data_IF_145146091874
#
_entry.id   IF_145146091874
#
_cell.length_a   1.000
_cell.length_b   1.000
_cell.length_c   1.000
_cell.angle_alpha   90.00
_cell.angle_beta   90.00
_cell.angle_gamma   90.00
#
_symmetry.space_group_name_H-M   'P 1'
#
loop_
_entity.id
_entity.type
_entity.pdbx_description
1 polymer ?
#
# COMPACT_ATOMS: atom_id res chain seq x y z
N UNK A 1 -8.62 2.80 -72.75
CA UNK A 1 -9.53 2.40 -71.15
C UNK A 1 -9.16 3.31 -70.13
N UNK A 2 -9.91 4.09 -69.34
CA UNK A 2 -9.95 4.54 -68.62
C UNK A 2 -9.95 3.37 -67.16
N UNK A 3 -9.00 2.86 -66.71
CA UNK A 3 -9.32 1.65 -65.70
C UNK A 3 -9.19 2.65 -64.73
N UNK A 4 -10.55 2.90 -63.66
CA UNK A 4 -11.11 3.53 -62.82
C UNK A 4 -10.21 2.87 -61.38
N UNK A 5 -9.67 3.62 -61.10
CA UNK A 5 -8.78 3.18 -59.85
C UNK A 5 -9.31 2.45 -58.68
N UNK A 6 -10.78 2.95 -58.76
CA UNK A 6 -11.34 2.16 -57.67
C UNK A 6 -11.78 0.58 -57.76
N UNK A 7 -11.92 0.44 -59.46
CA UNK A 7 -12.06 -1.04 -60.02
C UNK A 7 -10.67 -1.56 -59.74
N UNK A 8 -9.59 -1.49 -59.99
CA UNK A 8 -8.52 -1.92 -59.53
C UNK A 8 -7.84 -1.89 -57.82
N UNK A 9 -8.67 -0.97 -57.13
CA UNK A 9 -8.43 -0.94 -55.73
C UNK A 9 -9.16 -1.96 -55.26
N UNK A 10 -10.63 -2.12 -55.95
CA UNK A 10 -11.71 -3.32 -55.78
C UNK A 10 -10.64 -5.13 -56.13
N UNK A 11 -10.53 -4.81 -57.30
CA UNK A 11 -10.05 -6.38 -57.51
C UNK A 11 -9.00 -6.67 -56.63
N UNK A 12 -8.10 -6.02 -56.18
CA UNK A 12 -6.89 -6.38 -55.50
C UNK A 12 -6.91 -6.51 -54.00
N UNK A 13 -8.46 -5.66 -53.48
CA UNK A 13 -8.72 -6.18 -52.45
C UNK A 13 -9.45 -7.86 -52.18
N UNK A 14 -10.42 -8.00 -53.38
CA UNK A 14 -10.69 -9.57 -53.45
C UNK A 14 -9.32 -10.58 -53.82
N UNK A 15 -8.39 -10.03 -54.44
CA UNK A 15 -7.15 -10.95 -54.50
C UNK A 15 -6.30 -11.43 -53.68
N UNK A 16 -5.54 -10.41 -52.82
CA UNK A 16 -5.18 -10.05 -51.85
C UNK A 16 -5.43 -9.42 -50.46
N UNK A 17 -6.71 -10.20 -49.83
CA UNK A 17 -7.55 -9.13 -48.59
C UNK A 17 -6.40 -8.92 -47.62
N UNK A 18 -5.38 -10.05 -46.75
CA UNK A 18 -4.46 -10.16 -46.25
C UNK A 18 -3.70 -8.72 -46.12
N UNK A 19 -3.27 -8.65 -47.38
CA UNK A 19 -1.95 -7.86 -47.48
C UNK A 19 -2.64 -6.31 -47.27
N UNK A 20 -4.09 -6.20 -47.86
CA UNK A 20 -4.58 -4.57 -48.03
C UNK A 20 -5.40 -4.30 -46.80
N UNK A 21 -5.71 -5.27 -46.23
CA UNK A 21 -6.24 -4.71 -44.29
C UNK A 21 -5.00 -4.51 -43.94
N UNK A 22 -4.26 -5.14 -43.72
CA UNK A 22 -2.52 -4.77 -43.03
C UNK A 22 -2.53 -3.82 -42.91
N UNK A 23 -2.18 -2.87 -44.61
CA UNK A 23 -2.07 -1.48 -44.20
C UNK A 23 -3.14 -0.72 -44.53
N UNK A 24 -4.36 -1.07 -44.61
CA UNK A 24 -5.77 -0.20 -44.29
C UNK A 24 -6.14 0.34 -43.11
N UNK A 25 -6.22 -0.89 -42.02
CA UNK A 25 -6.85 -0.81 -41.15
C UNK A 25 -5.99 0.63 -40.44
N UNK A 26 -4.59 0.37 -40.53
CA UNK A 26 -3.44 0.92 -39.41
C UNK A 26 -4.09 2.89 -39.84
N UNK A 27 -4.22 2.71 -41.02
CA UNK A 27 -4.50 3.85 -41.94
C UNK A 27 -5.93 4.74 -41.12
N UNK A 28 -6.76 3.91 -41.19
CA UNK A 28 -7.95 4.19 -40.85
C UNK A 28 -7.92 4.22 -39.17
N UNK A 29 -7.52 3.72 -38.61
CA UNK A 29 -7.20 3.82 -37.25
C UNK A 29 -6.60 5.10 -36.65
N UNK A 30 -5.57 5.43 -37.76
CA UNK A 30 -4.66 6.79 -37.16
C UNK A 30 -6.08 8.38 -37.56
N UNK A 31 -6.47 7.90 -38.79
CA UNK A 31 -7.81 8.94 -38.96
C UNK A 31 -9.13 8.89 -37.61
N UNK A 32 -8.89 7.73 -37.48
CA UNK A 32 -10.68 8.08 -36.17
C UNK A 32 -9.60 8.05 -34.76
N UNK A 33 -8.38 8.37 -34.72
CA UNK A 33 -7.41 8.57 -33.37
C UNK A 33 -7.61 10.45 -33.54
N UNK A 34 -7.18 10.78 -34.66
CA UNK A 34 -7.03 12.49 -35.41
C UNK A 34 -8.25 12.91 -34.75
N UNK A 35 -8.94 12.39 -35.33
CA UNK A 35 -10.81 12.40 -34.89
C UNK A 35 -11.01 12.60 -33.42
N UNK A 36 -11.46 11.98 -33.10
CA UNK A 36 -11.66 11.04 -31.62
C UNK A 36 -10.43 12.36 -30.55
N UNK A 37 -9.52 12.74 -30.80
CA UNK A 37 -8.79 13.54 -30.20
C UNK A 37 -9.28 14.83 -30.37
N UNK A 38 -9.32 15.16 -31.82
CA UNK A 38 -9.90 16.85 -32.51
C UNK A 38 -10.97 16.84 -31.53
N UNK A 39 -12.04 16.04 -31.48
CA UNK A 39 -13.39 16.19 -30.83
C UNK A 39 -13.40 16.87 -29.16
N UNK A 40 -12.64 15.44 -28.69
CA UNK A 40 -12.87 16.06 -27.49
C UNK A 40 -11.43 16.51 -26.93
N UNK A 41 -10.32 17.26 -27.72
CA UNK A 41 -9.38 18.47 -27.32
C UNK A 41 -10.24 19.47 -27.05
N UNK A 42 -11.33 19.41 -27.21
CA UNK A 42 -11.73 21.09 -27.17
C UNK A 42 -12.23 21.32 -25.83
N UNK A 43 -11.91 20.93 -24.42
CA UNK A 43 -12.03 20.86 -23.18
C UNK A 43 -10.86 20.90 -22.27
N UNK A 44 -9.73 20.87 -22.94
CA UNK A 44 -8.20 21.32 -22.65
C UNK A 44 -8.65 23.00 -22.50
N UNK A 45 -8.55 23.34 -21.09
CA UNK A 45 -8.40 24.96 -20.50
C UNK A 45 -6.80 25.23 -20.12
N UNK A 46 -6.26 25.67 -20.85
CA UNK A 46 -4.67 25.58 -20.34
C UNK A 46 -4.54 25.55 -18.49
N UNK A 47 -4.13 24.84 -17.47
CA UNK A 47 -4.05 25.08 -16.33
C UNK A 47 -4.09 26.78 -16.38
N UNK A 48 -4.79 27.04 -15.57
CA UNK A 48 -4.32 29.29 -15.36
C UNK A 48 -3.00 29.01 -14.39
N UNK A 49 -2.41 30.30 -14.49
CA UNK A 49 -1.14 30.34 -13.40
C UNK A 49 -1.56 29.89 -12.30
N UNK A 50 -0.80 29.30 -11.35
CA UNK A 50 -1.05 28.76 -10.27
C UNK A 50 -1.38 30.27 -9.31
N UNK A 51 -2.45 29.99 -8.77
CA UNK A 51 -2.98 31.19 -8.06
C UNK A 51 -2.14 31.47 -6.42
N UNK A 52 -1.77 32.68 -6.08
CA UNK A 52 -1.29 32.50 -4.21
C UNK A 52 -1.37 31.91 -3.32
N UNK A 53 -3.08 31.27 -3.41
CA UNK A 53 -3.26 30.59 -2.67
C UNK A 53 -3.03 28.94 -2.75
N UNK A 54 -2.66 28.96 -4.07
CA UNK A 54 -2.21 27.27 -4.22
C UNK A 54 -0.70 27.03 -4.52
N UNK A 55 0.36 28.68 -4.26
CA UNK A 55 1.30 28.39 -4.27
C UNK A 55 1.79 28.62 -2.49
N UNK A 56 0.90 28.89 -1.76
CA UNK A 56 1.34 28.15 -0.43
C UNK A 56 0.18 27.07 0.30
N UNK A 57 -0.20 26.41 -0.69
CA UNK A 57 -0.82 25.02 -0.72
C UNK A 57 0.06 23.96 -0.15
N UNK A 58 0.55 23.69 1.25
CA UNK A 58 2.07 22.66 1.70
C UNK A 58 0.71 21.79 1.05
N UNK A 59 1.28 20.85 -0.43
CA UNK A 59 1.61 19.30 -0.32
C UNK A 59 1.93 18.65 0.41
N UNK A 60 0.99 17.86 0.88
CA UNK A 60 1.54 16.75 1.80
C UNK A 60 1.80 15.52 1.16
N UNK A 61 2.73 15.70 0.28
CA UNK A 61 3.87 14.70 0.14
C UNK A 61 4.25 13.59 0.84
N UNK A 62 3.38 12.71 0.68
CA UNK A 62 3.87 11.52 1.76
C UNK A 62 5.60 11.21 2.37
N UNK A 63 5.76 11.59 3.47
CA UNK A 63 6.73 11.83 4.04
C UNK A 63 7.83 10.86 3.53
N UNK A 64 8.65 11.63 3.10
CA UNK A 64 10.01 11.42 3.56
C UNK A 64 10.71 9.79 3.24
N UNK A 65 10.29 8.87 2.76
CA UNK A 65 11.18 7.29 2.42
C UNK A 65 12.66 7.51 1.61
N UNK A 66 12.17 8.49 0.07
CA UNK A 66 13.74 8.91 -0.55
C UNK A 66 14.24 9.93 0.67
N UNK A 67 13.58 10.91 1.28
CA UNK A 67 14.41 12.44 1.59
C UNK A 67 15.20 11.83 3.30
N UNK A 68 14.76 10.50 3.88
CA UNK A 68 15.07 10.36 5.13
C UNK A 68 15.96 9.22 4.60
N UNK A 69 15.99 8.63 3.60
CA UNK A 69 16.26 6.95 3.71
C UNK A 69 17.66 6.62 2.44
N UNK A 70 17.91 7.94 1.51
CA UNK A 70 18.40 8.27 0.64
C UNK A 70 19.92 8.56 1.36
N UNK A 71 19.95 9.51 1.78
CA UNK A 71 21.40 9.85 2.71
C UNK A 71 21.95 8.59 3.32
N UNK A 72 21.16 7.70 3.96
CA UNK A 72 21.87 6.67 4.94
C UNK A 72 22.55 5.21 3.85
N UNK A 73 21.31 5.32 2.78
CA UNK A 73 21.77 4.47 1.83
C UNK A 73 23.13 5.20 1.09
N UNK A 74 22.79 5.97 0.79
CA UNK A 74 24.45 7.00 0.18
C UNK A 74 25.13 7.03 0.96
N UNK A 75 25.53 7.21 1.97
CA UNK A 75 26.93 7.22 2.96
C UNK A 75 27.13 5.89 3.68
N UNK A 76 26.33 4.98 3.42
CA UNK A 76 26.63 3.29 3.77
C UNK A 76 26.28 2.85 5.21
N UNK A 77 25.52 3.88 5.68
CA UNK A 77 25.18 3.58 6.99
C UNK A 77 24.35 2.31 7.23
N UNK A 78 24.84 1.21 7.14
CA UNK A 78 24.23 0.47 7.52
C UNK A 78 23.93 0.45 9.14
N UNK A 79 24.91 0.82 10.15
CA UNK A 79 24.51 1.25 11.61
C UNK A 79 23.10 1.19 11.90
N UNK A 80 22.67 2.43 10.67
CA UNK A 80 21.26 3.24 11.25
C UNK A 80 20.27 2.08 10.99
N UNK A 81 20.44 1.22 10.05
CA UNK A 81 19.33 0.27 10.06
C UNK A 81 19.36 -0.83 10.73
N UNK A 82 20.90 -1.05 11.93
CA UNK A 82 20.91 -2.03 12.69
C UNK A 82 20.38 -1.98 13.63
N UNK A 83 20.54 -0.26 14.44
CA UNK A 83 20.34 0.38 15.30
C UNK A 83 18.87 0.43 15.32
N UNK A 84 17.74 0.31 14.76
CA UNK A 84 15.99 0.68 14.03
C UNK A 84 15.96 -0.62 14.27
N UNK A 85 16.31 -1.66 13.89
CA UNK A 85 16.22 -3.61 14.02
C UNK A 85 16.70 -4.01 15.26
N UNK A 86 17.47 -3.15 16.12
CA UNK A 86 17.80 -3.60 17.31
C UNK A 86 17.07 -2.82 18.48
N UNK A 87 16.65 -1.62 18.34
CA UNK A 87 15.40 -1.05 19.21
C UNK A 87 14.15 -1.92 18.78
N UNK A 88 13.64 -1.68 17.58
CA UNK A 88 12.45 -2.78 17.19
C UNK A 88 12.42 -4.20 18.28
N UNK A 89 14.01 -4.84 18.22
CA UNK A 89 13.98 -6.50 18.80
C UNK A 89 13.33 -6.02 20.28
N UNK A 90 14.28 -5.29 21.25
CA UNK A 90 14.52 -4.48 22.81
C UNK A 90 12.87 -4.59 22.80
N UNK A 91 11.95 -3.41 22.03
CA UNK A 91 10.38 -2.71 22.14
C UNK A 91 9.77 -4.35 22.08
N UNK A 92 10.19 -5.68 21.19
CA UNK A 92 9.28 -6.85 21.12
C UNK A 92 9.30 -7.26 22.15
N UNK A 93 10.49 -7.60 22.59
CA UNK A 93 11.36 -8.34 23.72
C UNK A 93 10.41 -7.99 24.90
N UNK A 94 10.30 -6.41 25.57
CA UNK A 94 9.66 -5.98 26.47
C UNK A 94 8.51 -6.12 26.62
N UNK A 95 7.94 -6.22 25.37
CA UNK A 95 6.04 -6.68 24.87
C UNK A 95 6.08 -7.92 26.05
N UNK A 96 6.84 -9.12 25.54
CA UNK A 96 6.76 -10.33 25.82
C UNK A 96 7.16 -10.35 26.90
N UNK A 97 8.25 -10.05 27.21
CA UNK A 97 8.56 -10.12 28.93
C UNK A 97 7.26 -9.46 30.01
N UNK A 98 6.61 -8.33 29.23
CA UNK A 98 5.03 -8.26 30.15
C UNK A 98 4.27 -9.17 30.09
N UNK A 99 4.33 -9.87 28.93
CA UNK A 99 2.98 -10.43 28.27
C UNK A 99 3.12 -11.96 29.53
N UNK A 100 4.42 -12.48 29.70
CA UNK A 100 4.56 -13.76 30.60
C UNK A 100 4.78 -13.25 32.24
N UNK A 101 4.67 -11.80 32.34
CA UNK A 101 4.54 -11.69 33.73
C UNK A 101 2.90 -11.60 33.71
N UNK A 102 2.29 -10.92 33.24
CA UNK A 102 0.59 -10.76 32.96
C UNK A 102 -0.34 -12.25 33.12
N UNK A 103 0.25 -13.33 32.44
CA UNK A 103 0.13 -14.65 32.39
C UNK A 103 0.29 -15.07 33.97
N UNK A 104 1.66 -15.19 34.62
CA UNK A 104 1.94 -15.55 35.44
C UNK A 104 0.76 -14.81 37.08
N UNK A 105 0.74 -13.67 36.74
CA UNK A 105 -0.56 -13.31 37.45
C UNK A 105 -1.88 -13.79 37.34
N UNK A 106 -2.15 -13.79 35.73
CA UNK A 106 -3.69 -14.47 36.04
C UNK A 106 -3.88 -16.27 35.88
N UNK A 107 -2.51 -16.92 36.74
CA UNK A 107 -1.96 -18.19 36.71
C UNK A 107 -2.63 -17.72 38.25
N UNK A 108 -2.04 -16.99 38.67
CA UNK A 108 -2.25 -16.91 40.35
C UNK A 108 -3.57 -16.45 41.06
N UNK A 109 -4.12 -15.72 39.89
CA UNK A 109 -5.26 -14.93 40.71
C UNK A 109 -6.48 -16.39 40.06
N UNK A 110 -6.23 -16.92 39.01
CA UNK A 110 -7.03 -18.37 38.77
C UNK A 110 -7.32 -18.87 39.96
N UNK A 111 -5.32 -19.48 40.44
CA UNK A 111 -5.59 -20.28 41.93
C UNK A 111 -6.39 -19.72 43.43
N UNK A 112 -6.64 -18.21 43.12
CA UNK A 112 -7.21 -17.75 44.16
C UNK A 112 -8.72 -17.36 44.20
N UNK A 113 -9.35 -18.23 42.86
CA UNK A 113 -10.71 -18.29 43.01
C UNK A 113 -10.89 -19.57 43.54
N UNK A 114 -10.45 -20.44 43.99
CA UNK A 114 -10.45 -21.73 44.53
C UNK A 114 -10.32 -21.52 46.04
N UNK A 115 -10.35 -20.21 46.50
CA UNK A 115 -10.31 -19.70 48.24
C UNK A 115 -11.51 -19.83 48.72
N UNK A 116 -11.53 -20.65 50.15
CA UNK A 116 -12.94 -20.70 51.07
C UNK A 116 -13.39 -19.26 50.72
N UNK A 117 -12.33 -17.85 51.44
CA UNK A 117 -13.32 -17.20 51.08
C UNK A 117 -14.37 -16.14 50.06
N UNK A 118 -15.08 -15.98 50.28
CA UNK A 118 -16.02 -15.22 49.48
C UNK A 118 -15.63 -14.12 49.15
N UNK A 119 -15.48 -12.90 49.73
CA UNK A 119 -14.28 -11.96 49.80
C UNK A 119 -13.18 -11.88 48.58
N UNK A 120 -12.35 -13.23 49.26
CA UNK A 120 -11.27 -13.09 48.58
C UNK A 120 -11.67 -14.06 46.80
N UNK A 121 -12.26 -14.58 46.38
CA UNK A 121 -12.70 -14.58 45.51
C UNK A 121 -13.09 -13.92 44.68
N UNK A 122 -14.08 -12.80 45.22
CA UNK A 122 -14.83 -11.92 44.43
C UNK A 122 -13.27 -10.56 44.25
N UNK A 123 -12.44 -10.47 44.41
CA UNK A 123 -11.48 -9.68 44.52
C UNK A 123 -10.65 -10.32 43.30
N UNK A 124 -10.24 -11.69 43.26
CA UNK A 124 -9.55 -12.40 42.57
C UNK A 124 -9.97 -12.37 41.21
N UNK A 125 -11.56 -12.18 41.64
CA UNK A 125 -12.16 -12.45 40.15
C UNK A 125 -11.89 -11.10 39.36
N UNK A 126 -12.71 -10.15 40.02
CA UNK A 126 -11.97 -8.57 39.66
C UNK A 126 -10.56 -8.37 38.57
N UNK A 127 -9.71 -8.88 39.61
CA UNK A 127 -8.16 -8.62 38.61
C UNK A 127 -7.76 -9.63 38.51
N UNK A 128 -8.22 -10.94 38.06
CA UNK A 128 -8.26 -11.93 37.15
C UNK A 128 -9.00 -11.02 35.47
N UNK A 129 -9.82 -10.44 35.64
CA UNK A 129 -10.49 -9.88 34.53
C UNK A 129 -9.49 -8.44 33.98
N UNK A 130 -9.46 -7.87 34.62
CA UNK A 130 -8.21 -6.63 34.64
C UNK A 130 -7.15 -7.28 33.94
N UNK A 131 -6.37 -8.45 34.38
CA UNK A 131 -5.10 -8.64 33.80
C UNK A 131 -5.12 -9.36 32.76
N UNK A 132 -6.78 -9.97 32.13
CA UNK A 132 -6.89 -10.57 30.61
C UNK A 132 -7.33 -9.16 30.09
N UNK A 133 -7.82 -8.57 30.35
CA UNK A 133 -7.89 -7.29 29.10
C UNK A 133 -6.54 -6.45 29.07
N UNK A 134 -5.25 -6.69 29.71
CA UNK A 134 -4.13 -6.86 29.93
C UNK A 134 -3.13 -6.92 28.93
N UNK A 135 -3.59 -8.49 29.05
CA UNK A 135 -3.32 -9.63 28.06
C UNK A 135 -3.57 -9.21 26.38
N UNK A 136 -5.11 -9.37 26.42
CA UNK A 136 -5.97 -8.86 25.57
C UNK A 136 -5.35 -7.61 24.29
N UNK A 137 -5.01 -6.64 25.08
CA UNK A 137 -4.18 -5.66 24.95
C UNK A 137 -2.68 -5.84 24.20
N UNK A 138 -1.94 -6.52 24.69
CA UNK A 138 -1.05 -6.87 24.46
C UNK A 138 -0.84 -7.80 23.39
N UNK A 139 -2.00 -8.52 23.28
CA UNK A 139 -1.86 -9.88 22.07
C UNK A 139 -2.31 -8.41 20.77
N UNK A 140 -2.91 -7.41 20.80
CA UNK A 140 -3.57 -6.35 19.71
C UNK A 140 -2.22 -5.34 19.37
N UNK A 141 -1.41 -5.09 20.44
CA UNK A 141 -0.13 -4.56 19.90
C UNK A 141 0.85 -5.41 19.24
N UNK A 142 0.64 -6.77 19.85
CA UNK A 142 1.75 -7.67 19.07
C UNK A 142 1.33 -7.96 17.74
N UNK A 143 -0.27 -7.99 17.57
CA UNK A 143 -0.58 -8.40 16.17
C UNK A 143 -0.66 -7.09 15.12
N UNK A 144 -0.75 -5.85 15.33
CA UNK A 144 -0.19 -4.43 15.23
C UNK A 144 0.64 -4.30 14.36
N UNK A 145 2.62 -4.81 15.28
CA UNK A 145 3.55 -4.77 14.62
C UNK A 145 3.97 -5.75 13.88
N UNK A 146 3.00 -6.61 13.70
CA UNK A 146 2.73 -8.03 12.84
C UNK A 146 2.73 -7.44 10.73
N UNK A 147 1.31 -6.72 11.29
CA UNK A 147 0.53 -5.95 10.18
C UNK A 147 1.86 -4.99 9.56
N UNK A 148 1.78 -4.30 10.68
CA UNK A 148 2.86 -2.50 10.01
C UNK A 148 3.78 -3.51 9.01
N UNK A 149 4.36 -4.42 9.80
CA UNK A 149 5.50 -5.26 9.09
C UNK A 149 5.38 -5.57 7.44
N UNK A 150 4.39 -6.67 7.26
CA UNK A 150 3.57 -7.16 6.36
C UNK A 150 3.59 -5.98 5.18
N UNK A 151 2.87 -5.00 5.54
CA UNK A 151 2.15 -3.91 4.48
C UNK A 151 3.50 -3.22 4.34
N UNK A 152 4.31 -2.81 5.45
CA UNK A 152 5.81 -2.06 4.61
C UNK A 152 6.36 -3.27 3.45
N UNK A 153 6.84 -4.51 3.75
CA UNK A 153 6.61 -5.62 2.61
C UNK A 153 6.39 -5.95 1.58
N UNK A 154 5.11 -5.68 1.72
CA UNK A 154 4.40 -5.61 0.48
C UNK A 154 3.92 -4.87 -0.08
N UNK A 155 4.37 -3.52 -0.19
CA UNK A 155 4.88 -1.85 -0.62
C UNK A 155 5.75 -2.04 -1.36
N UNK A 156 7.03 -2.91 -1.03
CA UNK A 156 7.96 -3.24 -1.73
C UNK A 156 8.08 -4.22 -2.73
N UNK A 157 7.02 -4.81 -2.77
CA UNK A 157 6.81 -6.06 -3.76
C UNK A 157 5.53 -5.81 -4.87
N UNK A 158 5.16 -4.57 -4.10
CA UNK A 158 3.79 -4.47 -5.40
C UNK A 158 4.32 -3.66 -6.20
N UNK A 159 5.28 -3.19 -7.01
CA UNK A 159 5.30 -2.55 -8.50
C UNK A 159 3.61 -2.94 -9.37
N UNK A 160 2.71 -2.95 -8.86
CA UNK A 160 1.67 -3.58 -9.35
C UNK A 160 1.72 -2.29 -11.01
N UNK A 161 2.43 -3.32 -11.66
CA UNK A 161 2.28 -2.91 -13.12
C UNK A 161 0.78 -2.53 -13.39
N UNK A 162 0.07 -0.94 -14.05
CA UNK A 162 -0.91 -0.86 -14.70
C UNK A 162 -0.24 0.28 -15.19
#
# INVERSE_FOLDING_TARGET
MQVSVLSTMFSNIVAYPLVVFRFLIPVIMLFILVFVVRHYSKRGVPDDYPTDSQKKEIFDVPSNYINQEYPHVRDNDIDYYLSGVERDFESVRSLVEEYRYYIKLYRKYTNRLNSPSKRRRASAKKERERIFSEIARLYDKLGKMKLDRLTLGEDYGSGRRS
#
